data_IF_482197157875
#
_entry.id   IF_482197157875
#
_cell.length_a   1.000
_cell.length_b   1.000
_cell.length_c   1.000
_cell.angle_alpha   90.00
_cell.angle_beta   90.00
_cell.angle_gamma   90.00
#
_symmetry.space_group_name_H-M   'P 1'
#
loop_
_entity.id
_entity.type
_entity.pdbx_description
1 polymer ?
#
# COMPACT_ATOMS: atom_id res chain seq x y z
N UNK A 1 -8.16 10.71 14.94
CA UNK A 1 -6.93 10.47 14.84
C UNK A 1 -6.70 9.47 13.75
N UNK A 2 -5.37 9.50 13.19
CA UNK A 2 -5.72 9.01 12.06
C UNK A 2 -3.93 7.91 12.32
N UNK A 3 -4.78 6.79 11.82
CA UNK A 3 -3.63 5.69 12.30
C UNK A 3 -2.34 5.60 10.74
N UNK A 4 -1.07 5.68 11.01
CA UNK A 4 -0.33 5.89 10.57
C UNK A 4 0.30 3.89 10.11
N UNK A 5 0.50 3.56 8.78
CA UNK A 5 0.83 2.23 8.74
C UNK A 5 2.16 2.36 7.35
N UNK A 6 2.66 1.18 7.54
CA UNK A 6 3.70 0.49 6.17
C UNK A 6 3.38 -0.42 5.88
N UNK A 7 3.61 -0.65 4.80
CA UNK A 7 3.40 -2.00 3.79
C UNK A 7 4.52 -2.52 3.68
N UNK A 8 4.82 -3.90 4.30
CA UNK A 8 5.80 -4.36 4.20
C UNK A 8 5.86 -5.83 3.14
N UNK A 9 6.06 -5.71 1.99
CA UNK A 9 6.12 -6.70 0.87
C UNK A 9 4.90 -6.02 0.47
N UNK A 10 5.13 -5.47 -0.84
CA UNK A 10 3.82 -5.15 -2.19
C UNK A 10 3.61 -6.06 -3.04
N UNK A 11 3.17 -7.31 -2.61
CA UNK A 11 3.21 -8.33 -3.80
C UNK A 11 1.54 -8.55 -4.04
N UNK A 12 0.79 -9.92 -4.14
CA UNK A 12 -0.77 -9.89 -4.22
C UNK A 12 -1.58 -9.40 -3.18
N UNK A 13 -0.88 -9.85 -1.72
CA UNK A 13 -2.06 -9.15 -0.75
C UNK A 13 -1.31 -7.57 0.03
N UNK A 14 -0.30 -7.01 -0.46
CA UNK A 14 0.09 -5.80 -0.39
C UNK A 14 -0.62 -4.68 -1.09
N UNK A 15 -1.31 -5.13 -2.06
CA UNK A 15 -1.89 -4.15 -3.28
C UNK A 15 -3.26 -3.98 -2.89
N UNK A 16 -3.59 -5.12 -2.51
CA UNK A 16 -5.01 -5.13 -2.14
C UNK A 16 -5.29 -4.38 -0.89
N UNK A 17 -4.26 -4.62 0.39
CA UNK A 17 -4.09 -4.06 1.15
C UNK A 17 -4.49 -2.07 1.22
N UNK A 18 -3.36 -1.96 0.22
CA UNK A 18 -3.25 -0.52 -0.07
C UNK A 18 -4.84 -0.13 -0.86
N UNK A 19 -5.52 -0.91 -1.40
CA UNK A 19 -6.77 -0.30 -2.29
C UNK A 19 -7.74 -0.27 -1.02
N UNK A 20 -7.53 -1.12 -0.34
CA UNK A 20 -8.65 -1.14 0.56
C UNK A 20 -8.45 0.08 1.80
N UNK A 21 -7.42 0.11 2.32
CA UNK A 21 -7.27 1.19 3.05
C UNK A 21 -7.93 2.52 2.26
N UNK A 22 -7.49 2.91 1.09
CA UNK A 22 -7.59 3.88 0.60
C UNK A 22 -9.39 4.27 0.11
N UNK A 23 -9.92 2.79 -0.19
CA UNK A 23 -11.39 3.25 -0.31
C UNK A 23 -12.80 2.64 1.13
N UNK A 24 -11.89 2.15 2.30
CA UNK A 24 -13.00 1.64 3.32
C UNK A 24 -12.50 1.97 4.64
N UNK A 25 -11.67 3.02 4.85
CA UNK A 25 -10.87 3.55 5.74
C UNK A 25 -10.31 4.91 6.30
N UNK A 26 -10.88 6.03 6.46
CA UNK A 26 -11.10 7.51 6.10
C UNK A 26 -9.80 7.71 7.81
N UNK A 27 -9.28 6.76 8.40
CA UNK A 27 -8.73 6.97 9.82
C UNK A 27 -7.35 6.61 9.17
N UNK A 28 -7.12 5.90 8.13
CA UNK A 28 -5.79 5.01 7.97
C UNK A 28 -4.98 6.22 6.84
N UNK A 29 -3.67 6.18 6.87
CA UNK A 29 -3.05 6.46 6.14
C UNK A 29 -1.51 5.50 6.10
N UNK A 30 -1.66 5.27 4.54
CA UNK A 30 -0.33 4.35 3.91
C UNK A 30 0.88 5.44 4.11
N UNK A 31 1.90 5.35 4.84
CA UNK A 31 2.68 5.99 4.90
C UNK A 31 4.25 5.82 3.65
N UNK A 32 4.67 4.31 3.99
CA UNK A 32 5.52 4.07 3.36
C UNK A 32 5.14 2.29 2.54
N UNK A 33 5.84 1.98 1.66
CA UNK A 33 5.84 0.72 0.82
C UNK A 33 7.44 0.18 0.66
N UNK A 34 7.34 -0.80 1.39
CA UNK A 34 8.71 -1.64 1.08
C UNK A 34 8.74 -2.76 -0.01
N UNK A 35 9.32 -2.90 -0.87
CA UNK A 35 9.16 -4.41 -1.59
C UNK A 35 10.86 -4.66 -2.26
N UNK A 36 10.82 -5.76 -2.89
CA UNK A 36 12.31 -5.46 -3.52
C UNK A 36 12.25 -5.47 -4.89
N UNK A 37 11.29 -4.69 -5.54
CA UNK A 37 10.95 -4.64 -6.42
C UNK A 37 11.40 -3.02 -7.28
N UNK A 38 11.94 -2.58 -7.95
CA UNK A 38 11.58 -1.11 -7.99
C UNK A 38 10.33 0.25 -7.93
N UNK A 39 10.24 1.17 -7.51
CA UNK A 39 8.72 2.11 -7.86
C UNK A 39 8.03 1.96 -8.89
N UNK A 40 8.34 2.13 -9.99
CA UNK A 40 7.56 1.82 -11.44
C UNK A 40 6.89 0.64 -12.06
N UNK A 41 7.83 -0.30 -11.56
CA UNK A 41 7.43 -1.53 -11.54
C UNK A 41 6.22 -1.77 -10.74
N UNK A 42 6.25 -1.49 -9.35
CA UNK A 42 4.84 -1.52 -8.39
C UNK A 42 3.84 -0.67 -8.54
N UNK A 43 4.32 -0.02 -9.37
CA UNK A 43 3.07 1.33 -9.71
C UNK A 43 2.37 0.82 -10.82
N UNK A 44 3.37 0.08 -11.58
CA UNK A 44 2.68 -0.69 -12.98
C UNK A 44 1.88 -1.97 -12.28
N UNK A 45 2.20 -2.34 -11.40
CA UNK A 45 1.33 -3.78 -11.23
C UNK A 45 0.35 -3.21 -9.98
N UNK A 46 0.11 -1.97 -9.53
CA UNK A 46 -0.90 -1.35 -8.89
C UNK A 46 -2.14 -0.68 -9.57
N UNK A 47 -2.04 -0.78 -10.86
CA UNK A 47 -2.90 -0.34 -11.43
C UNK A 47 -4.20 -1.41 -11.61
#
# INVERSE_FOLDING_TARGET
MTIKIGINGFGRIGRNVLRSALQNFSDIEVVAINDLLEPDYLAYMLK
#
